data_IF_316760092184
#
_entry.id   IF_316760092184
#
_cell.length_a   1.000
_cell.length_b   1.000
_cell.length_c   1.000
_cell.angle_alpha   90.00
_cell.angle_beta   90.00
_cell.angle_gamma   90.00
#
_symmetry.space_group_name_H-M   'P 1'
#
loop_
_entity.id
_entity.type
_entity.pdbx_description
1 polymer ?
#
# COMPACT_ATOMS: atom_id res chain seq x y z
N UNK A 1 -4.99 -0.14 -18.56
CA UNK A 1 -3.90 -1.38 -18.77
C UNK A 1 -3.43 -1.52 -16.92
N UNK A 2 -3.22 -2.82 -16.75
CA UNK A 2 -2.80 -2.67 -15.26
C UNK A 2 -1.10 -3.16 -15.19
N UNK A 3 -0.35 -2.34 -14.63
CA UNK A 3 0.92 -2.40 -14.43
C UNK A 3 1.99 -2.51 -12.85
N UNK A 4 2.53 -4.05 -13.36
CA UNK A 4 2.78 -4.42 -11.78
C UNK A 4 4.17 -4.13 -11.01
N UNK A 5 3.85 -3.58 -10.53
CA UNK A 5 5.01 -3.02 -8.70
C UNK A 5 5.53 -3.76 -8.21
N UNK A 6 6.36 -4.00 -7.06
CA UNK A 6 6.73 -4.17 -6.03
C UNK A 6 6.96 -3.16 -4.82
N UNK A 7 6.64 -2.77 -3.27
CA UNK A 7 6.96 -1.81 -2.98
C UNK A 7 8.67 -2.28 -2.22
N UNK A 8 9.40 -1.28 -2.02
CA UNK A 8 10.46 -1.46 -1.38
C UNK A 8 10.92 -1.85 0.15
N UNK A 9 9.43 -2.16 0.84
CA UNK A 9 9.79 -2.44 2.12
C UNK A 9 10.03 -3.99 2.84
N UNK A 10 9.97 -4.58 1.50
CA UNK A 10 10.26 -6.36 1.67
C UNK A 10 12.31 -6.53 1.75
N UNK A 11 12.74 -5.23 1.16
CA UNK A 11 14.02 -5.44 1.15
C UNK A 11 14.57 -4.12 2.49
N UNK A 12 13.70 -2.98 2.96
CA UNK A 12 14.23 -2.17 4.01
C UNK A 12 13.11 -1.72 4.36
N UNK A 13 13.09 -1.86 5.20
CA UNK A 13 11.53 -1.24 6.02
C UNK A 13 11.87 0.16 6.75
N UNK A 14 11.26 0.98 6.50
CA UNK A 14 10.82 2.37 7.09
C UNK A 14 10.49 2.46 8.05
N UNK A 15 9.10 1.43 8.97
CA UNK A 15 8.97 1.50 10.21
C UNK A 15 10.14 0.79 11.12
N UNK A 16 11.34 0.14 10.72
CA UNK A 16 12.11 -0.11 11.51
C UNK A 16 13.58 0.07 10.32
N UNK A 17 14.26 1.13 10.81
CA UNK A 17 15.28 1.29 9.56
C UNK A 17 16.33 0.33 9.47
N UNK A 18 16.32 -0.11 11.21
CA UNK A 18 17.65 -1.08 11.11
C UNK A 18 17.45 -2.27 9.95
N UNK A 19 16.32 -3.01 10.24
CA UNK A 19 16.05 -4.11 9.11
C UNK A 19 16.05 -3.59 7.83
N UNK A 20 16.62 -4.61 7.28
CA UNK A 20 17.50 -4.11 5.78
C UNK A 20 18.11 -3.18 4.75
N UNK A 21 18.63 -2.26 6.52
CA UNK A 21 19.57 -1.33 6.14
C UNK A 21 21.07 -1.63 5.22
N UNK A 22 21.31 -2.75 4.99
CA UNK A 22 22.57 -2.96 4.31
C UNK A 22 22.20 -3.06 2.67
N UNK A 23 20.43 -3.26 2.76
CA UNK A 23 20.54 -3.14 1.52
C UNK A 23 20.19 -2.11 0.40
N UNK A 24 21.43 -1.42 -0.47
CA UNK A 24 21.38 -0.24 -1.64
C UNK A 24 20.10 -0.15 -1.98
N UNK A 25 19.94 1.26 -2.66
CA UNK A 25 18.98 1.13 -3.36
C UNK A 25 19.18 0.27 -4.86
N UNK A 26 20.60 0.76 -5.51
CA UNK A 26 21.00 -0.13 -6.57
C UNK A 26 20.55 -1.68 -6.56
N UNK A 27 20.91 -2.57 -5.54
CA UNK A 27 20.98 -3.62 -5.10
C UNK A 27 18.91 -3.91 -5.42
N UNK A 28 17.91 -2.85 -4.47
CA UNK A 28 16.74 -3.24 -4.43
C UNK A 28 16.31 -3.14 -5.87
N UNK A 29 16.69 -2.01 -6.67
CA UNK A 29 16.26 -1.77 -7.96
C UNK A 29 16.72 -3.07 -9.19
N UNK A 30 17.64 -3.30 -8.72
CA UNK A 30 18.47 -4.71 -9.81
C UNK A 30 17.16 -5.71 -9.21
N UNK A 31 16.99 -6.26 -8.20
CA UNK A 31 16.56 -7.53 -7.75
C UNK A 31 15.08 -7.44 -8.82
N UNK A 32 14.53 -5.79 -8.47
CA UNK A 32 13.10 -5.71 -9.25
C UNK A 32 13.08 -5.75 -10.26
N UNK A 33 14.03 -5.86 -11.29
CA UNK A 33 14.19 -6.01 -12.90
C UNK A 33 14.07 -7.33 -12.56
N UNK A 34 14.94 -8.28 -12.08
CA UNK A 34 15.14 -9.29 -12.19
C UNK A 34 14.03 -10.30 -11.73
N UNK A 35 13.23 -10.15 -11.13
CA UNK A 35 11.57 -10.40 -10.85
C UNK A 35 10.86 -10.15 -11.67
N UNK A 36 11.14 -9.11 -13.07
CA UNK A 36 9.98 -8.93 -13.79
C UNK A 36 9.22 -7.47 -13.06
N UNK A 37 9.28 -6.69 -12.49
CA UNK A 37 8.61 -5.91 -12.16
C UNK A 37 8.86 -4.64 -13.22
N UNK A 38 7.80 -4.17 -12.94
CA UNK A 38 7.82 -2.70 -14.17
C UNK A 38 8.00 -1.35 -13.19
N UNK A 39 7.91 -1.48 -11.66
CA UNK A 39 8.37 -0.36 -10.91
C UNK A 39 8.01 -0.38 -9.83
N UNK A 40 8.30 0.61 -9.02
CA UNK A 40 8.26 0.20 -7.02
C UNK A 40 7.56 1.75 -6.78
N UNK A 41 7.41 1.69 -5.20
CA UNK A 41 6.98 2.96 -4.82
C UNK A 41 8.02 3.53 -4.42
N UNK A 42 8.00 5.01 -3.71
CA UNK A 42 9.20 5.53 -3.14
C UNK A 42 9.15 4.77 -1.63
N UNK A 43 10.34 4.90 -1.26
CA UNK A 43 10.97 4.48 0.18
C UNK A 43 11.27 5.51 0.94
N UNK A 44 11.77 5.73 2.37
CA UNK A 44 12.29 6.43 3.29
C UNK A 44 13.42 6.87 2.67
N UNK A 45 14.30 5.91 2.40
CA UNK A 45 15.62 5.84 1.86
C UNK A 45 15.85 6.38 0.57
N UNK A 46 15.28 6.62 -0.34
CA UNK A 46 15.22 6.99 -1.76
C UNK A 46 15.96 8.54 -1.77
N UNK A 47 16.97 8.29 -2.64
CA UNK A 47 17.32 10.29 -2.71
C UNK A 47 16.86 11.06 -3.40
N UNK A 48 17.54 12.10 -3.27
CA UNK A 48 16.76 13.53 -4.05
C UNK A 48 16.69 12.64 -5.58
N UNK A 49 15.22 13.65 -6.36
CA UNK A 49 14.80 13.12 -8.05
C UNK A 49 15.53 12.72 -8.70
N UNK A 50 16.62 13.48 -8.71
CA UNK A 50 17.65 13.52 -10.00
C UNK A 50 18.66 12.41 -10.05
N UNK A 51 19.21 11.84 -8.76
CA UNK A 51 20.00 10.73 -8.77
C UNK A 51 18.82 9.40 -8.69
N UNK A 52 17.61 9.30 -8.08
CA UNK A 52 16.63 8.14 -8.61
C UNK A 52 16.25 8.36 -9.76
N UNK A 53 16.40 9.23 -10.30
CA UNK A 53 15.54 9.16 -11.52
C UNK A 53 16.38 8.59 -12.99
N UNK A 54 18.04 8.63 -12.61
CA UNK A 54 19.26 8.01 -13.35
C UNK A 54 18.76 6.72 -12.95
N UNK A 55 18.75 6.38 -11.44
CA UNK A 55 19.04 5.14 -11.30
C UNK A 55 17.61 4.15 -12.04
N UNK A 56 16.63 4.52 -11.75
CA UNK A 56 15.43 4.31 -12.83
C UNK A 56 15.66 3.89 -13.82
N UNK A 57 15.92 5.03 -14.81
CA UNK A 57 16.08 5.23 -16.42
C UNK A 57 17.31 3.94 -16.38
N UNK A 58 18.70 3.55 -15.70
CA UNK A 58 19.14 2.27 -16.25
C UNK A 58 18.58 0.77 -16.33
N UNK A 59 17.30 0.94 -15.55
CA UNK A 59 17.01 -0.32 -15.40
C UNK A 59 15.73 -0.24 -15.84
N UNK A 60 15.00 1.17 -16.80
CA UNK A 60 13.58 1.13 -17.20
C UNK A 60 12.62 0.87 -16.32
N UNK A 61 13.16 1.32 -15.28
CA UNK A 61 11.75 1.40 -13.64
C UNK A 61 11.18 2.79 -13.63
N UNK A 62 9.53 2.33 -13.20
CA UNK A 62 9.09 3.82 -12.92
C UNK A 62 8.37 3.71 -11.63
N UNK A 63 7.94 4.69 -11.09
CA UNK A 63 7.32 5.30 -9.71
C UNK A 63 6.03 5.05 -9.85
N UNK A 64 5.78 3.77 -8.96
CA UNK A 64 4.10 3.61 -8.70
C UNK A 64 3.76 5.03 -8.29
N UNK A 65 4.26 5.08 -6.78
CA UNK A 65 3.53 6.20 -5.48
C UNK A 65 4.38 6.23 -5.08
N UNK A 66 4.24 7.05 -3.82
CA UNK A 66 4.65 7.16 -2.16
C UNK A 66 3.84 7.26 -1.13
N UNK A 67 4.67 6.98 -0.13
CA UNK A 67 3.32 7.40 1.07
C UNK A 67 3.76 8.61 1.68
N UNK A 68 2.24 9.20 2.04
CA UNK A 68 1.97 10.53 3.16
C UNK A 68 1.42 10.06 4.15
N UNK A 69 2.31 10.02 5.40
CA UNK A 69 1.85 10.01 6.76
C UNK A 69 1.49 11.48 7.43
N UNK A 70 -0.12 11.51 7.15
CA UNK A 70 -0.99 12.59 7.40
C UNK A 70 -1.40 12.88 8.74
N UNK A 71 -1.19 14.10 9.44
CA UNK A 71 -1.24 14.00 10.64
C UNK A 71 -2.54 15.48 11.01
N UNK A 72 -3.75 15.08 9.81
CA UNK A 72 -4.60 16.41 9.93
C UNK A 72 -5.47 16.68 11.16
N UNK A 73 -5.95 15.33 11.91
CA UNK A 73 -6.22 15.47 13.04
C UNK A 73 -5.57 16.49 14.17
N UNK A 74 -4.11 16.17 13.98
CA UNK A 74 -3.30 16.43 15.35
C UNK A 74 -2.79 17.99 14.75
N UNK A 75 -2.37 17.93 13.84
CA UNK A 75 -2.00 19.29 13.37
C UNK A 75 -2.31 20.64 12.77
N UNK A 76 -3.23 19.75 12.47
CA UNK A 76 -4.23 20.69 11.38
C UNK A 76 -4.18 20.87 9.99
N UNK A 77 -5.12 20.89 9.11
CA UNK A 77 -4.95 20.89 7.68
C UNK A 77 -4.10 21.62 7.02
N UNK A 78 -3.79 22.75 7.65
CA UNK A 78 -2.76 23.59 6.76
C UNK A 78 -1.20 23.76 6.63
N UNK A 79 -0.89 22.73 7.92
CA UNK A 79 0.35 21.91 8.14
C UNK A 79 0.51 20.97 7.52
N UNK A 80 -0.98 20.01 7.51
CA UNK A 80 -0.42 18.49 6.56
C UNK A 80 -0.27 19.40 4.62
N UNK A 81 -1.07 21.00 4.39
CA UNK A 81 -0.98 21.46 2.88
C UNK A 81 0.21 21.54 2.69
N UNK A 82 1.05 22.17 3.82
CA UNK A 82 2.12 23.15 3.38
C UNK A 82 3.40 21.38 3.27
N UNK A 83 3.32 20.09 3.87
CA UNK A 83 3.64 19.18 3.83
C UNK A 83 3.55 18.26 2.35
N UNK A 84 2.36 18.44 2.31
CA UNK A 84 2.12 17.28 1.38
C UNK A 84 2.23 18.02 -0.26
N UNK A 85 2.08 19.20 -0.17
CA UNK A 85 2.68 20.47 -1.32
C UNK A 85 4.41 19.76 -1.69
N UNK A 86 4.63 19.42 -0.44
CA UNK A 86 6.39 19.43 -0.78
C UNK A 86 6.80 18.06 -1.58
N UNK A 87 5.93 16.76 -0.49
CA UNK A 87 5.47 15.63 -1.28
C UNK A 87 5.01 15.08 -2.82
N UNK A 88 3.89 16.19 -3.14
CA UNK A 88 3.25 16.56 -4.50
C UNK A 88 4.64 16.87 -5.74
N UNK A 89 5.46 17.49 -5.10
CA UNK A 89 6.49 18.45 -5.77
C UNK A 89 7.45 17.47 -6.18
N UNK A 90 7.82 16.69 -4.91
CA UNK A 90 9.04 15.84 -5.44
C UNK A 90 8.20 14.56 -6.30
N UNK A 91 7.28 13.80 -5.99
CA UNK A 91 6.82 12.62 -6.30
C UNK A 91 6.62 13.02 -8.10
N UNK A 92 6.11 14.34 -8.23
CA UNK A 92 6.33 14.46 -9.88
C UNK A 92 7.36 14.72 -10.36
N UNK A 93 8.65 15.57 -9.91
CA UNK A 93 9.66 15.15 -10.19
C UNK A 93 10.51 13.49 -10.74
N UNK A 94 10.14 12.16 -9.82
CA UNK A 94 9.84 11.37 -10.07
C UNK A 94 9.32 10.29 -11.15
N UNK A 95 8.63 11.06 -11.37
CA UNK A 95 7.07 10.71 -12.56
C UNK A 95 6.36 9.82 -12.03
N UNK A 96 6.30 9.47 -10.38
CA UNK A 96 5.28 9.17 -9.76
C UNK A 96 3.83 9.97 -10.24
N UNK A 97 2.79 9.19 -9.78
CA UNK A 97 1.19 9.98 -10.85
C UNK A 97 0.03 9.37 -9.54
N UNK A 98 0.84 8.89 -8.11
CA UNK A 98 -0.09 8.13 -6.93
C UNK A 98 0.66 8.72 -5.80
N UNK A 99 -0.07 9.82 -4.97
CA UNK A 99 0.18 10.03 -3.49
C UNK A 99 -0.86 9.06 -2.66
N UNK A 100 -0.09 8.13 -1.71
CA UNK A 100 -0.64 7.49 -0.82
C UNK A 100 -0.77 8.05 0.58
N UNK A 101 -1.62 8.57 0.30
CA UNK A 101 -2.25 8.86 1.91
C UNK A 101 -2.78 7.84 2.90
N UNK A 102 -1.99 8.14 4.40
CA UNK A 102 -2.73 7.69 5.92
C UNK A 102 -2.65 8.55 7.05
N UNK A 103 -3.80 8.59 7.69
CA UNK A 103 -4.10 9.34 8.72
C UNK A 103 -2.62 8.54 10.13
N UNK A 104 -1.95 9.06 10.79
CA UNK A 104 -1.53 8.87 11.33
C UNK A 104 -1.80 9.24 12.77
N UNK A 105 -2.41 10.43 13.33
CA UNK A 105 -2.98 10.70 14.51
C UNK A 105 -3.39 9.42 15.13
N UNK A 106 -2.82 9.04 15.92
CA UNK A 106 -3.10 7.96 17.20
C UNK A 106 -2.92 6.93 16.45
N UNK A 107 -1.67 6.67 15.92
CA UNK A 107 -1.46 5.54 15.15
C UNK A 107 -0.87 4.62 16.19
N UNK A 108 -1.34 2.95 16.46
CA UNK A 108 -0.06 2.66 17.71
C UNK A 108 0.83 1.59 16.31
N UNK A 109 1.08 1.50 15.12
CA UNK A 109 1.71 0.99 14.27
C UNK A 109 3.12 0.71 14.62
N UNK A 110 4.00 1.68 15.15
CA UNK A 110 4.96 1.88 15.82
C UNK A 110 4.90 1.53 17.37
N UNK A 111 4.36 0.65 17.96
CA UNK A 111 3.73 0.78 19.78
C UNK A 111 3.59 -0.69 19.88
N UNK A 112 4.22 -0.71 21.01
CA UNK A 112 4.02 -1.87 21.54
C UNK A 112 2.89 -2.43 22.03
N UNK A 113 1.34 -2.35 21.16
CA UNK A 113 0.02 -1.86 21.57
C UNK A 113 -0.61 -3.56 20.95
N UNK A 114 -1.61 -4.07 21.57
CA UNK A 114 -1.93 -5.14 20.69
C UNK A 114 -2.90 -4.84 19.36
N UNK A 115 -2.48 -5.23 17.92
CA UNK A 115 -2.55 -4.46 16.90
C UNK A 115 -4.29 -4.76 16.59
N UNK A 116 -5.35 -5.92 17.04
CA UNK A 116 -6.03 -6.85 17.10
C UNK A 116 -7.35 -6.63 17.70
N UNK A 117 -6.75 -5.05 19.29
CA UNK A 117 -7.51 -5.01 20.08
C UNK A 117 -7.98 -3.35 20.26
N UNK A 118 -6.32 -2.56 20.36
CA UNK A 118 -6.39 -1.16 20.51
C UNK A 118 -6.19 -0.22 20.08
N UNK A 119 -7.08 -0.63 18.35
CA UNK A 119 -7.07 0.60 17.43
C UNK A 119 -6.96 2.01 17.52
N UNK A 120 -6.86 2.88 17.41
CA UNK A 120 -7.59 3.90 17.46
C UNK A 120 -8.95 4.38 16.89
N UNK A 121 -9.87 5.30 17.67
CA UNK A 121 -11.22 5.72 16.78
C UNK A 121 -11.49 6.94 16.85
N UNK A 122 -11.76 7.73 15.97
CA UNK A 122 -11.96 9.10 16.04
C UNK A 122 -13.48 9.36 15.89
N UNK A 123 -13.66 10.72 16.98
CA UNK A 123 -14.56 11.27 17.29
C UNK A 123 -15.73 11.90 16.01
N UNK A 124 -16.82 11.95 16.02
CA UNK A 124 -17.41 12.80 15.22
C UNK A 124 -16.60 13.96 14.07
N UNK A 125 -16.08 14.82 15.37
CA UNK A 125 -16.11 15.93 14.74
C UNK A 125 -14.16 15.64 13.88
N UNK A 126 -13.74 14.87 14.48
CA UNK A 126 -12.08 14.33 13.71
C UNK A 126 -12.76 13.94 12.30
N UNK A 127 -13.26 13.00 12.10
CA UNK A 127 -13.64 12.37 10.90
C UNK A 127 -14.08 13.36 10.40
N UNK A 128 -14.95 14.78 10.54
CA UNK A 128 -15.36 16.05 9.86
C UNK A 128 -13.80 16.22 9.22
N UNK A 129 -13.42 16.88 10.20
CA UNK A 129 -11.44 17.63 9.76
C UNK A 129 -11.14 16.59 9.31
N UNK A 130 -10.66 15.27 9.42
CA UNK A 130 -9.97 14.54 8.79
C UNK A 130 -10.37 14.29 6.81
N UNK A 131 -11.89 14.51 6.84
CA UNK A 131 -12.78 14.20 5.69
C UNK A 131 -12.17 15.57 4.49
N UNK A 132 -12.62 16.71 5.22
CA UNK A 132 -12.48 18.16 4.71
C UNK A 132 -11.14 18.22 4.40
N UNK A 133 -10.54 17.58 5.43
CA UNK A 133 -8.66 17.82 5.36
C UNK A 133 -7.89 16.77 3.67
N UNK A 134 -8.86 15.82 3.78
CA UNK A 134 -8.92 15.07 2.23
C UNK A 134 -8.85 15.95 1.29
N UNK A 135 -10.21 16.21 1.56
CA UNK A 135 -10.42 17.19 0.40
C UNK A 135 -9.64 18.23 -0.43
N UNK A 136 -9.23 19.22 0.46
CA UNK A 136 -8.17 19.90 0.26
C UNK A 136 -6.54 19.70 0.03
N UNK A 137 -6.94 18.14 0.00
CA UNK A 137 -5.11 17.68 -0.20
C UNK A 137 -5.07 16.68 -1.24
N UNK A 138 -6.62 16.45 -1.33
CA UNK A 138 -6.85 15.85 -3.23
C UNK A 138 -6.91 17.20 -4.03
N UNK A 139 -7.45 18.42 -3.93
CA UNK A 139 -7.26 19.70 -4.78
C UNK A 139 -6.03 20.05 -4.51
N UNK A 140 -4.76 19.64 -3.91
CA UNK A 140 -3.42 19.93 -4.10
C UNK A 140 -2.71 19.03 -4.82
N UNK A 141 -3.06 17.43 -4.86
CA UNK A 141 -2.95 16.35 -5.65
C UNK A 141 -3.23 16.33 -7.22
N UNK A 142 -4.60 16.68 -7.51
CA UNK A 142 -4.89 17.41 -8.46
C UNK A 142 -4.50 18.59 -9.52
N UNK A 143 -3.31 19.27 -8.69
CA UNK A 143 -2.81 20.55 -8.87
C UNK A 143 -1.69 19.51 -9.72
N UNK A 144 -0.91 18.93 -9.09
CA UNK A 144 0.01 18.56 -9.91
C UNK A 144 0.01 17.38 -10.51
N UNK A 145 -1.46 16.89 -11.07
CA UNK A 145 -1.15 15.78 -11.72
C UNK A 145 -1.14 14.68 -11.13
N UNK A 146 -1.56 14.82 -10.39
CA UNK A 146 -1.63 13.76 -9.28
C UNK A 146 -3.38 12.71 -8.71
N UNK A 147 -3.26 11.58 -8.59
CA UNK A 147 -4.32 11.03 -7.97
C UNK A 147 -3.87 11.02 -6.29
N UNK A 148 -4.54 11.29 -5.23
CA UNK A 148 -4.57 11.06 -3.90
C UNK A 148 -5.50 10.14 -3.50
N UNK A 149 -4.58 8.92 -3.40
CA UNK A 149 -5.82 7.60 -2.67
C UNK A 149 -5.56 7.05 -1.28
N UNK A 150 -6.34 7.10 -0.24
CA UNK A 150 -6.35 6.94 0.95
C UNK A 150 -6.00 5.50 1.32
N UNK A 151 -4.84 5.14 1.85
CA UNK A 151 -4.90 3.83 2.26
C UNK A 151 -5.08 3.65 3.68
N UNK A 152 -6.10 2.77 3.57
CA UNK A 152 -6.43 2.43 5.06
C UNK A 152 -5.69 1.39 5.57
N UNK A 153 -5.56 1.31 6.92
CA UNK A 153 -4.34 0.64 7.36
C UNK A 153 -4.75 -0.27 9.05
N UNK A 154 -4.13 -1.08 9.22
CA UNK A 154 -4.12 -2.02 10.40
C UNK A 154 -3.17 -1.04 11.58
N UNK A 155 -3.97 -0.84 12.38
CA UNK A 155 -3.24 -0.26 13.40
C UNK A 155 -3.75 1.21 13.54
N UNK A 156 -4.66 1.68 12.54
CA UNK A 156 -4.78 3.57 12.71
C UNK A 156 -6.38 3.59 12.49
N UNK A 157 -7.14 4.56 12.64
CA UNK A 157 -8.33 5.49 12.82
C UNK A 157 -8.91 4.69 11.68
N UNK A 158 -8.67 4.86 10.27
CA UNK A 158 -9.06 3.92 9.62
C UNK A 158 -8.71 2.45 8.97
N UNK A 159 -9.34 1.54 9.30
CA UNK A 159 -8.98 0.03 9.15
C UNK A 159 -10.05 -0.61 8.75
N UNK A 160 -11.33 -0.82 9.20
CA UNK A 160 -12.26 -1.43 8.91
C UNK A 160 -13.55 -0.83 7.91
N UNK A 161 -14.00 -2.21 7.01
CA UNK A 161 -15.03 -1.73 5.50
C UNK A 161 -15.79 -0.32 6.91
N UNK A 162 -16.35 -0.91 7.46
CA UNK A 162 -17.49 0.55 8.14
C UNK A 162 -16.53 2.28 8.03
N UNK A 163 -15.56 1.72 8.56
CA UNK A 163 -14.43 3.44 8.73
C UNK A 163 -13.91 3.77 7.56
N UNK A 164 -13.48 3.00 6.51
CA UNK A 164 -13.92 2.99 5.03
C UNK A 164 -14.85 3.60 4.29
N UNK A 165 -16.17 3.14 4.67
CA UNK A 165 -17.43 3.78 4.17
C UNK A 165 -17.25 4.67 5.19
N UNK A 166 -17.25 5.35 5.84
CA UNK A 166 -17.60 6.58 6.47
C UNK A 166 -16.60 7.47 5.61
N UNK A 167 -15.35 7.17 6.14
CA UNK A 167 -14.43 7.72 4.94
C UNK A 167 -14.44 8.44 3.47
N UNK A 168 -15.10 7.35 2.84
CA UNK A 168 -15.83 7.54 1.07
C UNK A 168 -17.26 8.25 1.32
N UNK A 169 -18.28 8.27 2.29
CA UNK A 169 -19.30 8.91 2.01
C UNK A 169 -18.21 10.37 2.81
N UNK A 170 -17.62 10.81 3.24
CA UNK A 170 -17.94 11.99 3.79
C UNK A 170 -16.26 12.70 2.93
N UNK A 171 -16.08 11.79 1.92
CA UNK A 171 -14.65 12.99 0.81
C UNK A 171 -15.85 13.00 -0.46
N UNK A 172 -15.03 13.92 -1.58
CA UNK A 172 -15.32 13.99 -2.51
C UNK A 172 -14.82 12.72 -3.72
N UNK A 173 -15.31 12.52 -4.40
CA UNK A 173 -15.25 10.93 -5.63
C UNK A 173 -14.48 11.91 -5.96
N UNK A 174 -14.42 12.86 -6.52
CA UNK A 174 -13.76 13.38 -7.91
C UNK A 174 -12.04 13.47 -7.17
N UNK A 175 -11.57 13.79 -5.79
CA UNK A 175 -10.74 14.06 -5.49
C UNK A 175 -10.15 12.76 -4.54
N UNK A 176 -10.68 12.31 -3.61
CA UNK A 176 -10.12 11.40 -2.63
C UNK A 176 -10.50 10.01 -3.24
N UNK A 177 -9.80 9.18 -3.89
CA UNK A 177 -9.72 8.23 -4.26
C UNK A 177 -9.25 7.28 -2.73
N UNK A 178 -9.39 5.53 -3.19
CA UNK A 178 -9.18 4.73 -2.74
C UNK A 178 -8.08 3.92 -2.77
N UNK A 179 -6.87 3.40 -1.98
CA UNK A 179 -6.00 2.22 -1.94
C UNK A 179 -6.31 1.23 -1.67
N UNK A 180 -6.87 0.06 -2.11
CA UNK A 180 -7.54 -1.56 -1.96
C UNK A 180 -6.01 -1.93 -1.53
N UNK A 181 -5.46 -2.54 -0.77
CA UNK A 181 -4.88 -2.95 0.71
C UNK A 181 -5.72 -4.57 0.98
N UNK A 182 -5.50 -5.92 0.03
CA UNK A 182 -6.02 -7.64 0.49
C UNK A 182 -5.52 -7.59 1.91
N UNK A 183 -4.09 -7.25 2.25
CA UNK A 183 -4.05 -7.65 3.83
C UNK A 183 -4.03 -7.25 5.00
N UNK A 184 -4.51 -6.12 4.55
CA UNK A 184 -4.78 -5.14 6.23
C UNK A 184 -6.34 -5.41 6.43
N UNK A 185 -7.32 -5.46 4.82
CA UNK A 185 -8.96 -6.02 5.51
C UNK A 185 -9.06 -7.04 5.77
N UNK A 186 -7.95 -8.10 5.49
CA UNK A 186 -8.17 -9.12 5.56
C UNK A 186 -8.15 -9.70 7.16
N UNK A 187 -6.88 -8.84 7.70
CA UNK A 187 -6.65 -8.94 8.75
C UNK A 187 -7.42 -8.09 9.59
N UNK A 188 -8.29 -6.81 9.29
CA UNK A 188 -9.09 -6.30 10.35
C UNK A 188 -10.25 -7.15 10.26
N UNK A 189 -10.97 -7.29 9.10
CA UNK A 189 -12.36 -8.14 9.35
C UNK A 189 -12.48 -9.38 8.31
N UNK A 190 -11.35 -9.65 7.47
CA UNK A 190 -11.35 -11.13 6.96
C UNK A 190 -12.22 -11.21 5.51
N UNK A 191 -12.79 -10.47 5.18
CA UNK A 191 -13.57 -10.01 4.26
C UNK A 191 -13.38 -9.19 3.58
N UNK A 192 -12.37 -9.27 2.67
CA UNK A 192 -10.97 -8.62 1.85
C UNK A 192 -12.46 -8.33 0.29
N UNK A 193 -13.20 -8.93 -0.14
CA UNK A 193 -13.99 -8.63 -1.25
C UNK A 193 -15.28 -8.06 -0.95
N UNK A 194 -15.94 -8.07 0.61
CA UNK A 194 -16.74 -6.88 0.61
C UNK A 194 -16.20 -5.26 0.54
N UNK A 195 -15.36 -5.14 0.97
CA UNK A 195 -14.31 -4.07 0.28
C UNK A 195 -13.92 -3.64 -1.07
N UNK A 196 -13.66 -4.33 -1.54
CA UNK A 196 -13.61 -4.55 -3.56
C UNK A 196 -15.16 -4.05 -4.20
N UNK A 197 -16.09 -5.03 -3.68
CA UNK A 197 -16.96 -4.76 -4.17
C UNK A 197 -17.85 -3.82 -3.70
N UNK A 198 -17.96 -3.15 -2.64
CA UNK A 198 -18.67 -2.02 -2.17
C UNK A 198 -17.61 -1.02 -2.78
N UNK A 199 -16.63 -0.46 -2.44
CA UNK A 199 -15.76 0.68 -3.27
C UNK A 199 -15.10 0.50 -4.78
N UNK A 200 -15.40 0.13 -5.62
CA UNK A 200 -14.64 -0.64 -6.50
C UNK A 200 -14.39 0.46 -7.76
N UNK A 201 -15.85 1.47 -7.61
CA UNK A 201 -15.14 2.59 -8.44
C UNK A 201 -14.21 3.84 -8.30
N UNK A 202 -14.09 3.54 -6.83
CA UNK A 202 -13.51 4.57 -6.26
C UNK A 202 -11.93 4.03 -6.11
N UNK A 203 -11.48 2.98 -6.12
CA UNK A 203 -10.59 1.99 -6.19
C UNK A 203 -9.20 2.53 -7.28
N UNK A 204 -8.74 3.69 -6.85
CA UNK A 204 -7.26 3.77 -8.38
C UNK A 204 -5.78 3.61 -7.56
N UNK A 205 -5.41 3.12 -6.64
CA UNK A 205 -4.25 2.18 -6.69
C UNK A 205 -4.61 0.74 -5.95
N UNK A 206 -3.51 -0.65 -6.00
CA UNK A 206 -3.98 -1.56 -5.45
C UNK A 206 -2.74 -1.68 -4.84
N UNK A 207 -3.07 -2.68 -3.44
CA UNK A 207 -1.84 -3.69 -3.12
C UNK A 207 -2.16 -4.64 -2.67
N UNK A 208 -1.51 -5.60 -3.67
CA UNK A 208 -1.93 -6.97 -3.03
C UNK A 208 -0.54 -7.66 -1.92
N UNK A 209 -1.16 -7.51 -0.85
CA UNK A 209 -0.66 -8.13 0.50
C UNK A 209 -1.25 -9.76 0.84
N UNK A 210 -0.27 -10.38 0.70
CA UNK A 210 -0.84 -12.23 1.44
C UNK A 210 -0.79 -11.69 2.87
N UNK A 211 -1.53 -12.96 3.55
CA UNK A 211 -1.42 -13.22 5.03
C UNK A 211 -1.10 -14.14 4.97
N UNK A 212 -0.14 -15.00 6.32
CA UNK A 212 -0.52 -16.59 6.54
C UNK A 212 -1.40 -16.69 7.27
N UNK A 213 -2.42 -17.73 7.58
CA UNK A 213 -3.52 -16.86 8.52
C UNK A 213 -3.10 -17.74 9.78
N UNK A 214 -2.42 -19.23 9.69
CA UNK A 214 -1.80 -19.89 10.95
C UNK A 214 -0.97 -18.94 11.67
N UNK A 215 -0.21 -18.25 11.62
CA UNK A 215 0.25 -16.79 11.65
C UNK A 215 -0.14 -15.91 12.50
N UNK A 216 -1.17 -15.41 11.36
CA UNK A 216 -2.09 -14.74 12.10
C UNK A 216 -2.89 -14.75 13.51
N UNK A 217 -3.52 -15.82 13.39
CA UNK A 217 -3.66 -16.44 14.31
C UNK A 217 -3.09 -16.57 15.73
N UNK A 218 -2.36 -17.10 15.39
CA UNK A 218 -1.16 -16.76 16.95
C UNK A 218 -0.81 -15.57 17.25
N UNK A 219 -0.40 -14.51 16.60
CA UNK A 219 -0.25 -13.30 16.57
C UNK A 219 -1.76 -12.96 17.44
N UNK A 220 -2.89 -12.79 16.99
CA UNK A 220 -4.08 -12.40 17.86
C UNK A 220 -3.77 -13.50 19.33
N UNK A 221 -3.60 -14.51 19.19
CA UNK A 221 -3.73 -15.30 20.43
C UNK A 221 -2.68 -14.68 21.68
N UNK A 222 -2.08 -14.17 21.00
CA UNK A 222 -0.55 -13.58 21.53
C UNK A 222 -0.24 -12.03 21.84
N UNK A 223 -1.61 -11.57 21.72
CA UNK A 223 -1.74 -9.73 21.48
C UNK A 223 -0.88 -9.43 21.14
N UNK A 224 -0.16 -9.45 20.15
CA UNK A 224 1.29 -9.02 19.01
C UNK A 224 0.85 -7.64 18.67
N UNK A 225 1.87 -6.61 18.79
CA UNK A 225 1.64 -5.31 18.31
C UNK A 225 1.79 -5.45 16.81
N UNK A 226 1.57 -4.29 16.03
CA UNK A 226 1.97 -4.66 14.51
C UNK A 226 3.19 -5.23 13.95
N UNK A 227 4.36 -4.16 14.73
CA UNK A 227 5.72 -4.38 14.44
C UNK A 227 6.19 -6.32 14.47
N UNK A 228 5.73 -6.80 15.69
CA UNK A 228 5.96 -8.16 16.47
C UNK A 228 5.13 -9.05 14.96
N UNK A 229 4.12 -8.69 15.04
CA UNK A 229 3.24 -9.80 13.82
C UNK A 229 3.72 -9.82 12.56
N UNK A 230 4.01 -8.58 12.03
CA UNK A 230 5.05 -8.69 10.77
C UNK A 230 6.24 -9.10 11.08
N UNK A 231 7.21 -8.97 11.92
CA UNK A 231 8.43 -10.00 12.29
C UNK A 231 8.38 -11.09 12.57
N UNK A 232 7.05 -11.37 13.01
CA UNK A 232 6.22 -13.23 13.24
C UNK A 232 5.92 -13.74 11.37
N UNK A 233 6.33 -13.18 10.35
CA UNK A 233 5.99 -13.14 9.33
C UNK A 233 4.58 -13.37 8.87
N UNK A 234 3.56 -12.49 9.45
CA UNK A 234 1.97 -12.78 9.56
C UNK A 234 1.79 -12.05 7.95
N UNK A 235 2.49 -11.17 7.39
CA UNK A 235 2.07 -10.40 5.86
C UNK A 235 3.48 -11.40 5.08
N UNK A 236 3.12 -12.06 4.01
CA UNK A 236 3.78 -12.19 2.73
C UNK A 236 3.29 -11.94 1.71
N UNK A 237 3.87 -12.73 0.34
CA UNK A 237 3.61 -12.27 -0.88
C UNK A 237 2.91 -12.80 -1.80
N UNK A 238 1.79 -12.86 -2.81
CA UNK A 238 0.97 -13.84 -3.29
C UNK A 238 1.49 -15.21 -3.67
N UNK A 239 0.77 -15.63 -3.36
CA UNK A 239 0.98 -17.42 -3.55
C UNK A 239 1.53 -18.06 -2.25
N UNK A 240 2.20 -17.03 -1.44
CA UNK A 240 2.77 -17.89 -0.42
C UNK A 240 2.08 -17.45 1.04
N UNK A 241 0.77 -17.02 0.99
CA UNK A 241 -0.65 -17.10 2.01
C UNK A 241 -2.26 -17.63 1.59
N UNK A 242 -3.04 -17.43 2.18
CA UNK A 242 -4.42 -17.41 1.68
C UNK A 242 -5.46 -16.53 1.51
N UNK A 243 -4.90 -15.65 0.37
CA UNK A 243 -5.82 -14.58 0.23
C UNK A 243 -5.89 -15.46 -2.02
N UNK A 244 -7.21 -14.89 -2.23
CA UNK A 244 -7.68 -15.58 -3.17
C UNK A 244 -7.45 -14.23 -4.22
N UNK A 245 -6.06 -14.07 -4.60
CA UNK A 245 -5.96 -13.18 -6.11
C UNK A 245 -6.55 -13.28 -7.52
N UNK A 246 -6.81 -14.82 -7.80
CA UNK A 246 -7.40 -14.77 -8.90
C UNK A 246 -8.95 -14.67 -8.81
N UNK A 247 -9.45 -14.55 -7.82
CA UNK A 247 -11.02 -13.30 -7.68
C UNK A 247 -10.93 -12.33 -7.49
N UNK A 248 -9.83 -11.74 -7.01
CA UNK A 248 -10.15 -9.95 -7.11
C UNK A 248 -9.23 -9.35 -8.11
N UNK A 249 -8.35 -10.25 -8.61
CA UNK A 249 -7.82 -9.62 -10.52
C UNK A 249 -9.05 -9.34 -11.26
N UNK A 250 -9.56 -10.73 -11.41
CA UNK A 250 -10.82 -10.99 -12.05
C UNK A 250 -11.62 -9.97 -12.17
N UNK A 251 -12.31 -9.05 -10.37
CA UNK A 251 -12.87 -8.82 -10.52
C UNK A 251 -12.59 -7.34 -10.66
N UNK A 252 -11.50 -6.76 -10.16
CA UNK A 252 -10.67 -5.57 -10.84
C UNK A 252 -10.75 -5.30 -12.81
N UNK A 253 -10.38 -6.18 -13.52
CA UNK A 253 -10.18 -6.87 -14.70
C UNK A 253 -11.86 -6.35 -15.24
N UNK A 254 -13.08 -6.70 -14.56
CA UNK A 254 -14.44 -6.70 -14.76
C UNK A 254 -14.68 -5.39 -14.78
N UNK A 255 -14.03 -4.23 -13.51
CA UNK A 255 -14.65 -2.96 -13.32
C UNK A 255 -13.69 -2.08 -14.50
N UNK A 256 -12.72 -2.70 -15.03
CA UNK A 256 -12.04 -1.87 -16.20
C UNK A 256 -10.60 -1.08 -15.36
N UNK A 257 -10.59 -1.20 -13.82
CA UNK A 257 -9.91 -0.92 -13.52
C UNK A 257 -8.14 -0.97 -14.68
N UNK A 258 -7.21 0.15 -14.01
CA UNK A 258 -6.02 0.71 -14.68
C UNK A 258 -5.10 1.22 -13.78
N UNK A 259 -3.98 0.91 -13.90
CA UNK A 259 -3.44 1.46 -12.85
C UNK A 259 -2.16 0.26 -12.40
N UNK A 260 -1.36 0.58 -10.80
CA UNK A 260 -0.69 0.14 -10.41
C UNK A 260 -1.28 -0.98 -9.97
N UNK A 261 -0.94 -2.64 -9.81
CA UNK A 261 -0.71 -3.31 -8.49
C UNK A 261 0.18 -3.31 -8.02
N UNK A 262 0.64 -3.01 -6.87
CA UNK A 262 1.72 -3.14 -5.95
C UNK A 262 1.68 -4.56 -5.20
N UNK A 263 2.86 -5.29 -5.40
CA UNK A 263 3.24 -5.86 -4.22
C UNK A 263 3.84 -5.71 -2.82
N UNK A 264 3.13 -5.80 -1.57
CA UNK A 264 3.81 -5.24 -0.79
C UNK A 264 3.68 -6.64 0.24
N UNK A 265 4.87 -6.61 1.24
CA UNK A 265 4.74 -7.36 2.12
C UNK A 265 5.43 -6.48 3.29
N UNK A 266 5.20 -6.67 4.53
CA UNK A 266 6.47 -6.08 5.16
C UNK A 266 7.11 -7.54 5.60
N UNK A 267 8.15 -7.79 5.50
CA UNK A 267 9.02 -8.72 6.17
C UNK A 267 10.13 -8.87 6.56
N UNK A 268 10.95 -9.21 7.21
CA UNK A 268 12.32 -9.22 7.84
C UNK A 268 13.29 -10.03 6.80
N UNK A 269 13.75 -9.21 5.97
CA UNK A 269 14.56 -9.46 4.65
C UNK A 269 16.23 -10.71 5.12
N UNK A 270 15.87 -10.82 6.43
CA UNK A 270 17.47 -11.86 7.02
C UNK A 270 16.60 -12.85 7.12
N UNK A 271 15.11 -13.18 7.03
CA UNK A 271 14.27 -14.20 7.32
C UNK A 271 13.81 -14.65 6.04
N UNK A 272 13.04 -13.61 5.31
CA UNK A 272 12.50 -13.33 4.01
C UNK A 272 13.42 -12.69 2.67
N UNK A 273 14.11 -13.91 2.26
CA UNK A 273 15.02 -13.26 0.83
C UNK A 273 14.17 -12.50 -0.35
N UNK A 274 14.39 -10.85 0.18
CA UNK A 274 13.17 -9.84 -0.20
C UNK A 274 13.42 -10.46 -2.56
N UNK A 275 14.44 -11.05 -2.91
CA UNK A 275 14.30 -11.17 -4.41
C UNK A 275 13.89 -12.93 -4.42
N UNK A 276 14.13 -13.48 -3.79
CA UNK A 276 12.84 -15.07 -3.51
C UNK A 276 11.81 -14.99 -3.54
N UNK A 277 11.21 -13.98 -2.47
CA UNK A 277 9.89 -13.67 -2.42
C UNK A 277 8.95 -12.97 -3.43
N UNK A 278 9.80 -11.99 -4.33
CA UNK A 278 9.66 -10.96 -5.16
C UNK A 278 9.40 -12.39 -6.52
N UNK A 279 10.16 -13.32 -6.40
CA UNK A 279 9.97 -14.33 -7.28
C UNK A 279 9.02 -15.23 -7.13
N UNK A 280 8.50 -15.31 -6.32
CA UNK A 280 7.18 -15.95 -5.56
C UNK A 280 5.88 -15.62 -6.17
N UNK A 281 6.07 -14.39 -5.44
CA UNK A 281 5.04 -13.51 -6.60
C UNK A 281 5.19 -13.00 -7.84
N UNK A 282 6.05 -12.84 -8.26
CA UNK A 282 5.71 -12.80 -9.80
C UNK A 282 5.31 -14.38 -10.38
N UNK A 283 5.76 -15.15 -10.09
CA UNK A 283 5.32 -17.00 -10.45
C UNK A 283 4.13 -17.14 -10.31
N UNK A 284 3.85 -16.14 -9.26
CA UNK A 284 2.12 -16.44 -9.03
C UNK A 284 1.14 -15.27 -9.66
N UNK A 285 1.70 -14.81 -10.06
CA UNK A 285 0.91 -13.97 -11.10
C UNK A 285 1.32 -14.17 -12.55
N UNK A 286 2.44 -14.67 -13.37
CA UNK A 286 2.40 -15.34 -14.14
C UNK A 286 1.58 -16.68 -14.87
N UNK A 287 1.26 -17.51 -13.64
CA UNK A 287 1.12 -18.60 -13.40
C UNK A 287 -0.64 -18.33 -13.96
N UNK A 288 -0.67 -17.98 -12.51
CA UNK A 288 -2.51 -17.78 -11.84
C UNK A 288 -3.28 -16.33 -12.44
N UNK A 289 -3.10 -15.53 -12.83
CA UNK A 289 -3.41 -14.31 -13.18
C UNK A 289 -3.08 -13.52 -14.66
N UNK A 290 -2.37 -14.11 -15.41
CA UNK A 290 -1.73 -13.66 -16.87
C UNK A 290 -1.90 -14.76 -17.50
N UNK A 291 -1.85 -16.06 -17.40
CA UNK A 291 -1.61 -17.27 -18.26
C UNK A 291 -3.27 -17.52 -18.44
N UNK A 292 -4.30 -17.48 -17.27
CA UNK A 292 -5.32 -18.13 -17.08
C UNK A 292 -6.12 -17.28 -18.58
N UNK A 293 -5.59 -16.25 -19.28
CA UNK A 293 -6.38 -16.07 -20.85
C UNK A 293 -5.86 -16.35 -21.76
N UNK A 294 -4.69 -17.24 -21.67
CA UNK A 294 -5.10 -18.01 -22.49
C UNK A 294 -5.38 -19.16 -23.11
N UNK A 295 -6.20 -19.91 -22.29
CA UNK A 295 -7.13 -20.93 -22.45
C UNK A 295 -8.41 -20.49 -22.39
N UNK A 296 -8.96 -19.43 -22.46
CA UNK A 296 -10.41 -18.62 -23.04
C UNK A 296 -10.16 -18.19 -24.35
N UNK A 297 -9.42 -17.82 -25.23
CA UNK A 297 -9.62 -17.36 -26.45
C UNK A 297 -9.10 -18.31 -27.26
N UNK A 298 -9.67 -19.51 -27.17
CA UNK A 298 -9.52 -20.82 -28.22
C UNK A 298 -10.64 -21.77 -28.19
N UNK A 299 -11.72 -21.28 -27.83
CA UNK A 299 -13.31 -21.51 -28.23
C UNK A 299 -13.79 -21.05 -29.30
#
# INVERSE_FOLDING_TARGET
>A
MITWGIAPIGWRNDDIPEIGAGNTLQHLLSDIVVAGFEGTEVGGFFPEADVLNKELALRNLRIAGQWFSSFIIRDGVDSAKKAFTEHCAYLKKVNGNVAVVSEQTYSIQGLTKNVFTEKPHFTEQEWTQLCEGLNELGTIADAHDLKLVYHHHLGTGVETLAEVDQLMAGTDPARVHLLYDTGHIFVAEGDYMALLEKHIDRIAHVHFKDVRKDVMAACKQEGLSFLQSFLKGMFTVPGDGCIDFVEVYNRLQKSGYSGWIVIEAEQDPAVANPLEYALIARKYIDENLLQAKIGERSI
#
